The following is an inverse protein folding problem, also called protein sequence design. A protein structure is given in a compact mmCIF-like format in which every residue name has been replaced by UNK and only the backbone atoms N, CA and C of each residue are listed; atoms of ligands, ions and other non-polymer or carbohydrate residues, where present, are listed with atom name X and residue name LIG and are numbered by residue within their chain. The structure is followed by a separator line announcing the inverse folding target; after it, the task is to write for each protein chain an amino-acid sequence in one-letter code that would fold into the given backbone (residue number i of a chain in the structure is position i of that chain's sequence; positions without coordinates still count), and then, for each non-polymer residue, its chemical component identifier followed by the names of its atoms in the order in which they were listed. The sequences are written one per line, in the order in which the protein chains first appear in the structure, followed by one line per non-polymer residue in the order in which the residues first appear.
data_IF_328279508810
#
_entry.id   IF_328279508810
#
_cell.length_a   1.000
_cell.length_b   1.000
_cell.length_c   1.000
_cell.angle_alpha   90.00
_cell.angle_beta   90.00
_cell.angle_gamma   90.00
#
_symmetry.space_group_name_H-M   'P 1'
#
loop_
_entity.id
_entity.type
_entity.pdbx_description
1 polymer ?
#
# COMPACT_ATOMS: atom_id res chain seq x y z
N UNK A 1 -5.75 5.47 21.53
CA UNK A 1 -6.71 5.43 20.70
C UNK A 1 -6.27 4.06 19.96
N UNK A 2 -7.41 3.55 19.09
CA UNK A 2 -7.24 2.52 18.64
C UNK A 2 -7.72 3.49 16.96
N UNK A 3 -7.31 2.42 15.56
CA UNK A 3 -8.09 2.12 14.59
C UNK A 3 -9.47 1.26 14.28
N UNK A 4 -10.64 2.22 14.15
CA UNK A 4 -12.03 1.63 14.06
C UNK A 4 -12.30 0.41 12.79
N UNK A 5 -13.31 -0.47 12.77
CA UNK A 5 -13.20 -0.78 11.56
C UNK A 5 -14.63 -0.35 11.08
N UNK A 6 -14.96 0.79 11.72
CA UNK A 6 -16.15 1.47 10.79
C UNK A 6 -15.84 3.32 10.72
N UNK A 7 -15.92 3.68 9.44
CA UNK A 7 -15.54 5.38 9.87
C UNK A 7 -14.21 4.98 8.93
N UNK A 8 -13.90 6.24 8.14
CA UNK A 8 -12.62 6.66 7.84
C UNK A 8 -12.79 7.89 9.07
N UNK A 9 -12.70 7.91 10.14
CA UNK A 9 -12.27 9.04 10.92
C UNK A 9 -10.57 9.44 10.49
N UNK A 10 -10.49 10.96 11.19
CA UNK A 10 -9.24 11.64 11.09
C UNK A 10 -7.89 10.69 11.42
N UNK A 11 -8.06 9.93 12.35
CA UNK A 11 -7.70 8.72 13.13
C UNK A 11 -6.82 7.77 12.30
N UNK A 12 -7.33 7.33 11.51
CA UNK A 12 -7.17 6.15 10.72
C UNK A 12 -6.48 6.81 9.28
N UNK A 13 -6.75 8.07 9.26
CA UNK A 13 -5.66 8.52 8.02
C UNK A 13 -4.39 9.24 8.38
N UNK A 14 -4.46 9.96 10.04
CA UNK A 14 -3.36 10.18 10.49
C UNK A 14 -2.63 9.39 10.78
N UNK A 15 -2.87 8.15 11.58
CA UNK A 15 -1.88 7.45 12.52
C UNK A 15 -2.01 6.75 11.57
N UNK A 16 -2.42 5.96 10.37
CA UNK A 16 -2.30 5.49 9.38
C UNK A 16 -1.30 5.42 8.59
N UNK A 17 -1.23 6.70 7.88
CA UNK A 17 -0.23 7.42 7.54
C UNK A 17 1.31 7.58 8.17
N UNK A 18 1.22 8.45 9.05
CA UNK A 18 2.10 8.32 9.93
C UNK A 18 3.14 6.82 9.98
N UNK A 19 2.27 5.93 10.06
CA UNK A 19 2.95 4.74 10.47
C UNK A 19 3.42 3.98 9.34
N UNK A 20 3.04 4.34 8.38
CA UNK A 20 3.32 4.31 7.15
C UNK A 20 4.06 4.69 6.25
N UNK A 21 4.65 6.11 6.94
CA UNK A 21 5.74 6.58 6.59
C UNK A 21 6.47 6.46 7.22
N UNK A 22 6.66 5.99 8.48
CA UNK A 22 8.04 5.89 9.25
C UNK A 22 8.34 4.58 8.54
N UNK A 23 7.93 3.54 8.09
CA UNK A 23 8.61 2.86 7.27
C UNK A 23 9.70 2.84 6.14
N UNK A 24 9.67 4.18 6.47
CA UNK A 24 10.40 4.69 4.71
C UNK A 24 11.91 5.31 5.94
N UNK A 25 12.13 5.20 7.01
CA UNK A 25 12.90 5.65 8.15
C UNK A 25 14.05 4.50 7.38
N UNK A 26 15.28 4.72 7.99
CA UNK A 26 16.55 3.76 8.34
C UNK A 26 15.87 2.68 9.14
N UNK A 27 16.06 1.54 9.16
CA UNK A 27 15.92 0.46 10.48
C UNK A 27 15.94 0.99 11.28
N UNK A 28 17.73 1.41 11.84
CA UNK A 28 17.53 1.66 13.18
C UNK A 28 16.88 3.30 13.96
N UNK A 29 16.41 4.20 13.29
CA UNK A 29 15.47 5.09 13.07
C UNK A 29 14.24 4.62 13.53
N UNK A 30 13.56 3.84 13.06
CA UNK A 30 12.35 3.27 13.20
C UNK A 30 11.87 3.54 14.56
N UNK A 31 12.50 3.27 16.09
CA UNK A 31 12.20 2.75 17.48
C UNK A 31 11.95 3.91 17.55
N UNK A 32 13.11 5.07 17.44
CA UNK A 32 13.24 6.61 17.67
C UNK A 32 11.85 7.16 17.04
N UNK A 33 11.45 6.91 15.89
CA UNK A 33 10.29 7.69 14.83
C UNK A 33 8.99 7.35 15.75
N UNK A 34 8.98 5.85 15.89
CA UNK A 34 7.43 5.22 16.92
C UNK A 34 7.44 6.09 18.09
N UNK A 35 8.62 6.39 19.00
CA UNK A 35 8.52 7.05 20.17
C UNK A 35 8.13 8.67 20.46
N UNK A 36 8.44 9.31 18.81
CA UNK A 36 8.39 10.50 18.54
C UNK A 36 6.79 11.23 19.06
N UNK A 37 7.00 11.89 20.36
CA UNK A 37 5.59 12.39 20.97
C UNK A 37 4.67 13.81 19.92
N UNK A 38 5.28 14.10 19.08
CA UNK A 38 4.90 14.96 18.15
C UNK A 38 4.33 14.35 16.64
N UNK A 39 4.17 13.30 16.16
CA UNK A 39 3.38 12.57 15.45
C UNK A 39 2.03 12.25 16.05
N UNK A 40 1.61 12.20 15.02
CA UNK A 40 -0.40 11.67 15.16
C UNK A 40 -0.52 10.64 16.10
N UNK A 41 0.84 9.46 16.15
CA UNK A 41 1.14 8.28 17.13
C UNK A 41 1.10 8.66 18.59
N UNK A 42 1.26 9.87 19.23
CA UNK A 42 1.42 10.17 20.28
C UNK A 42 2.52 9.83 20.91
N UNK A 43 3.90 8.82 20.14
CA UNK A 43 5.12 8.29 20.53
C UNK A 43 4.19 7.00 21.80
N UNK A 44 3.21 6.47 21.39
CA UNK A 44 2.80 5.20 21.99
C UNK A 44 3.46 4.05 21.53
N UNK A 45 3.88 3.91 20.41
CA UNK A 45 3.74 2.51 19.58
C UNK A 45 5.09 2.17 19.99
N UNK A 46 5.35 0.97 20.20
CA UNK A 46 6.99 0.17 20.08
C UNK A 46 6.94 -0.84 19.12
N UNK A 47 8.09 -0.81 18.57
CA UNK A 47 8.69 -1.81 17.68
C UNK A 47 8.35 -3.28 18.70
N UNK A 48 7.99 -4.13 17.43
CA UNK A 48 7.77 -5.65 18.30
C UNK A 48 8.39 -6.35 17.06
N UNK A 49 8.80 -6.46 15.89
CA UNK A 49 9.28 -7.08 14.81
C UNK A 49 9.72 -6.05 13.45
N UNK A 50 10.85 -6.75 13.20
CA UNK A 50 11.18 -5.50 12.28
C UNK A 50 12.60 -6.66 10.99
N UNK A 51 11.85 -6.91 9.65
CA UNK A 51 12.66 -7.40 8.71
C UNK A 51 13.08 -6.08 7.43
N UNK A 52 13.92 -7.00 7.03
CA UNK A 52 14.64 -6.04 6.15
C UNK A 52 15.23 -7.02 4.71
N UNK A 53 15.16 -6.89 3.77
CA UNK A 53 15.84 -7.53 2.47
C UNK A 53 16.17 -6.61 1.73
N UNK A 54 16.97 -6.72 0.69
CA UNK A 54 17.27 -5.43 -0.40
C UNK A 54 16.52 -4.53 -0.56
N UNK A 55 15.22 -5.85 -1.33
CA UNK A 55 13.93 -4.71 -2.14
C UNK A 55 12.63 -4.05 -0.91
N UNK A 56 12.70 -5.24 0.58
CA UNK A 56 11.18 -4.85 0.99
C UNK A 56 11.61 -4.24 3.01
N UNK A 57 11.35 -3.46 3.15
CA UNK A 57 11.43 -3.03 4.67
C UNK A 57 9.59 -3.46 5.26
N UNK A 58 9.76 -4.06 6.54
CA UNK A 58 8.09 -4.57 7.15
C UNK A 58 8.81 -4.59 8.81
N UNK A 59 7.69 -3.41 9.28
CA UNK A 59 8.08 -3.54 11.13
C UNK A 59 6.33 -3.90 11.79
N UNK A 60 6.74 -4.46 12.77
CA UNK A 60 5.28 -4.79 13.34
C UNK A 60 5.69 -3.59 14.44
N UNK A 61 4.41 -2.70 14.93
CA UNK A 61 4.86 -2.16 16.34
C UNK A 61 3.05 -2.68 16.64
N UNK A 62 3.18 -2.09 18.17
CA UNK A 62 2.00 -2.07 19.13
C UNK A 62 1.88 -0.95 20.12
N UNK A 63 1.19 -0.21 20.13
CA UNK A 63 0.41 0.26 21.69
C UNK A 63 0.61 -0.54 23.01
N UNK A 64 1.16 -0.43 23.55
CA UNK A 64 1.30 -1.46 25.01
C UNK A 64 -0.22 -1.05 25.70
N UNK A 65 -0.68 -2.04 25.75
CA UNK A 65 -2.02 -2.15 27.09
C UNK A 65 -3.42 -1.81 25.94
N UNK A 66 -2.79 -1.79 24.52
CA UNK A 66 -4.00 -2.08 23.30
C UNK A 66 -4.24 -3.22 22.38
N UNK A 67 -4.80 -3.55 22.57
CA UNK A 67 -5.15 -5.46 22.20
C UNK A 67 -5.27 -4.53 19.65
N UNK A 68 -4.14 -4.26 19.66
CA UNK A 68 -4.15 -3.83 18.15
C UNK A 68 -2.89 -3.30 17.72
N UNK A 69 -2.28 -4.53 16.79
CA UNK A 69 -0.80 -4.36 16.10
C UNK A 69 -1.01 -3.83 14.80
N UNK A 70 0.12 -3.26 14.43
CA UNK A 70 0.27 -2.45 13.23
C UNK A 70 1.41 -3.36 12.56
N UNK A 71 1.12 -3.81 11.39
CA UNK A 71 2.58 -4.29 9.97
C UNK A 71 1.85 -3.25 9.05
N UNK A 72 3.69 -2.56 9.18
CA UNK A 72 3.76 -1.33 7.98
C UNK A 72 4.94 -2.21 7.19
N UNK A 73 4.38 -1.30 6.02
CA UNK A 73 5.20 -2.14 4.74
C UNK A 73 6.29 -0.25 4.28
N UNK A 74 6.74 -0.63 3.90
CA UNK A 74 7.29 0.22 3.13
C UNK A 74 6.95 0.01 1.47
N UNK A 75 6.89 1.78 0.99
CA UNK A 75 7.33 1.50 -0.20
C UNK A 75 8.42 1.49 -1.03
N UNK A 76 8.66 1.95 -2.25
CA UNK A 76 9.87 2.60 -3.10
C UNK A 76 11.04 3.26 -2.40
N UNK A 77 11.87 2.95 -2.45
CA UNK A 77 12.95 3.18 -1.32
C UNK A 77 13.56 4.75 -2.39
N UNK A 78 12.99 5.17 -3.61
CA UNK A 78 13.09 6.10 -4.19
C UNK A 78 12.43 7.32 -4.37
N UNK A 79 13.01 8.52 -4.27
CA UNK A 79 12.44 10.08 -4.61
C UNK A 79 11.26 9.92 -5.37
N UNK A 80 10.02 10.05 -5.04
CA UNK A 80 8.79 10.31 -6.40
C UNK A 80 8.98 11.64 -6.91
N UNK A 81 9.89 12.43 -6.55
CA UNK A 81 9.73 14.07 -6.57
C UNK A 81 10.69 13.94 -8.48
N UNK A 82 11.62 12.89 -8.80
CA UNK A 82 12.47 12.92 -10.35
C UNK A 82 11.81 12.20 -11.27
N UNK A 83 11.69 12.88 -12.22
CA UNK A 83 11.50 12.61 -13.25
C UNK A 83 12.28 10.85 -13.75
N UNK A 84 12.71 10.78 -13.66
CA UNK A 84 13.85 9.20 -13.26
C UNK A 84 12.81 8.36 -12.37
N UNK A 85 12.18 8.47 -11.29
CA UNK A 85 11.79 7.80 -10.69
C UNK A 85 10.20 7.31 -11.31
N UNK A 86 9.86 8.10 -11.82
CA UNK A 86 8.19 7.87 -12.73
C UNK A 86 8.26 7.14 -14.15
N UNK A 87 9.73 7.40 -14.65
CA UNK A 87 10.05 6.17 -15.87
C UNK A 87 10.77 5.25 -15.93
N UNK A 88 11.42 4.90 -14.29
CA UNK A 88 11.58 3.60 -13.89
C UNK A 88 10.57 2.69 -13.30
N UNK A 89 9.05 3.82 -12.71
CA UNK A 89 8.24 2.76 -12.43
C UNK A 89 7.48 2.30 -13.62
N UNK A 90 7.25 3.45 -14.61
CA UNK A 90 6.54 2.97 -16.14
C UNK A 90 7.17 1.93 -16.92
N UNK A 91 9.14 1.81 -16.86
CA UNK A 91 9.28 1.30 -17.47
C UNK A 91 9.79 -0.39 -16.75
N UNK A 92 10.12 -0.19 -15.35
CA UNK A 92 10.74 -1.15 -14.69
C UNK A 92 9.61 -2.24 -14.48
N UNK A 93 8.18 -1.11 -13.56
CA UNK A 93 7.13 -1.91 -13.76
C UNK A 93 6.54 -2.29 -14.57
N UNK A 94 7.46 -2.91 -15.52
CA UNK A 94 6.75 -3.63 -16.99
C UNK A 94 6.00 -5.55 -16.71
N UNK A 95 6.51 -5.60 -15.17
CA UNK A 95 6.16 -6.20 -14.62
C UNK A 95 4.83 -6.86 -14.82
N UNK A 96 3.79 -6.10 -14.64
CA UNK A 96 2.62 -5.71 -14.82
C UNK A 96 2.33 -6.31 -16.03
N UNK A 97 2.83 -6.11 -17.18
CA UNK A 97 2.33 -7.23 -18.66
C UNK A 97 2.81 -8.69 -17.75
N UNK A 98 2.62 -9.22 -16.84
CA UNK A 98 3.02 -10.39 -16.70
C UNK A 98 2.61 -10.68 -15.02
N UNK A 99 1.11 -11.48 -15.41
CA UNK A 99 0.08 -11.56 -14.28
C UNK A 99 0.30 -13.09 -13.94
N UNK A 100 0.21 -13.26 -12.52
CA UNK A 100 0.62 -14.92 -12.01
C UNK A 100 -0.50 -14.92 -10.79
N UNK A 101 -0.99 -16.12 -10.99
CA UNK A 101 -2.13 -16.69 -9.88
C UNK A 101 -1.39 -16.50 -8.42
N UNK A 102 -2.46 -15.53 -7.82
CA UNK A 102 -2.46 -15.51 -6.19
C UNK A 102 -2.21 -16.55 -5.86
N UNK A 103 -0.92 -16.90 -4.66
CA UNK A 103 -0.60 -17.88 -4.87
C UNK A 103 -1.68 -18.82 -3.29
N UNK A 104 -2.42 -17.64 -2.17
CA UNK A 104 -2.79 -17.96 -1.21
C UNK A 104 -4.51 -17.91 -1.67
N UNK A 105 -4.97 -19.13 -0.51
CA UNK A 105 -6.59 -18.80 -0.65
C UNK A 105 -7.17 -19.30 -2.10
N UNK A 106 -6.22 -20.31 -3.08
CA UNK A 106 -6.93 -20.65 -4.42
C UNK A 106 -8.17 -21.05 -4.69
N UNK A 107 -8.92 -21.78 -2.81
CA UNK A 107 -9.81 -23.04 -3.07
C UNK A 107 -11.11 -21.28 -2.95
N UNK A 108 -11.30 -20.22 -2.76
CA UNK A 108 -11.88 -18.87 -2.43
C UNK A 108 -11.84 -17.90 -3.21
N UNK A 109 -10.21 -17.80 -4.07
CA UNK A 109 -9.94 -16.63 -4.88
C UNK A 109 -10.66 -16.61 -6.07
N UNK A 110 -11.44 -17.32 -6.74
CA UNK A 110 -11.79 -17.78 -8.28
C UNK A 110 -11.28 -17.63 -8.98
N UNK A 111 -9.90 -17.59 -9.04
CA UNK A 111 -8.77 -17.48 -9.89
C UNK A 111 -8.15 -16.36 -10.01
N UNK A 112 -8.18 -15.55 -8.95
CA UNK A 112 -7.64 -14.39 -8.91
C UNK A 112 -5.76 -13.97 -9.12
N UNK A 113 -5.80 -13.19 -9.88
CA UNK A 113 -4.08 -13.02 -10.75
C UNK A 113 -3.41 -11.71 -9.87
N UNK A 114 -2.14 -11.96 -9.72
CA UNK A 114 -1.60 -10.30 -9.57
C UNK A 114 -0.61 -10.29 -10.21
N UNK A 115 -0.24 -9.10 -10.17
CA UNK A 115 1.41 -8.39 -11.21
C UNK A 115 2.13 -9.45 -10.70
N UNK A 116 3.16 -9.80 -11.38
CA UNK A 116 4.77 -10.76 -10.96
C UNK A 116 5.22 -10.13 -9.63
N UNK A 117 5.20 -8.40 -10.14
CA UNK A 117 6.26 -8.22 -9.19
C UNK A 117 5.59 -7.60 -7.48
N UNK A 118 4.03 -7.70 -7.23
CA UNK A 118 3.54 -7.93 -6.93
C UNK A 118 3.85 -9.08 -5.93
N UNK A 119 3.72 -10.58 -6.76
CA UNK A 119 4.19 -11.79 -6.19
C UNK A 119 5.66 -11.78 -5.71
N UNK A 120 6.42 -11.09 -6.25
CA UNK A 120 7.98 -10.98 -6.05
C UNK A 120 7.77 -10.20 -4.50
N UNK A 121 7.16 -9.26 -4.39
CA UNK A 121 6.95 -8.34 -2.67
C UNK A 121 6.36 -9.05 -1.75
N UNK A 122 5.63 -10.01 -2.49
CA UNK A 122 4.48 -10.60 -1.56
C UNK A 122 5.98 -12.19 -0.63
N UNK A 123 6.14 -12.37 -1.86
CA UNK A 123 7.55 -13.79 -1.48
C UNK A 123 8.38 -13.22 -0.94
N UNK A 124 8.78 -12.00 -1.06
CA UNK A 124 10.24 -11.71 -0.37
C UNK A 124 9.72 -10.96 0.98
N UNK A 125 8.57 -10.33 1.50
CA UNK A 125 7.73 -10.26 2.99
C UNK A 125 7.39 -11.78 3.59
N UNK A 126 7.08 -12.60 2.80
CA UNK A 126 6.46 -13.88 3.38
C UNK A 126 7.91 -14.62 3.91
N UNK A 127 9.10 -14.61 3.12
CA UNK A 127 10.57 -15.00 3.35
C UNK A 127 10.95 -14.20 4.41
N UNK A 128 10.80 -13.20 4.86
CA UNK A 128 11.37 -12.81 5.73
C UNK A 128 11.26 -12.36 7.50
N UNK A 129 12.64 -12.48 8.02
CA UNK A 129 12.14 -12.45 9.33
C UNK A 129 13.02 -11.75 10.23
N UNK A 130 12.61 -11.27 11.53
CA UNK A 130 13.18 -10.71 12.70
C UNK A 130 14.43 -10.32 12.51
N UNK A 131 14.64 -9.26 12.74
CA UNK A 131 16.06 -9.00 12.54
C UNK A 131 16.77 -9.34 13.82
N UNK A 132 16.12 -9.22 14.94
CA UNK A 132 16.76 -9.92 16.07
C UNK A 132 16.42 -11.16 16.64
N UNK A 133 15.24 -11.66 16.11
CA UNK A 133 14.63 -13.12 16.81
C UNK A 133 14.77 -14.00 15.62
N UNK A 134 14.91 -13.47 14.67
CA UNK A 134 14.98 -14.71 13.84
C UNK A 134 13.60 -15.28 13.09
N UNK A 135 12.28 -14.82 14.35
CA UNK A 135 11.08 -15.56 13.86
C UNK A 135 10.46 -14.70 12.36
N UNK A 136 9.90 -15.25 11.16
CA UNK A 136 9.07 -14.94 10.05
C UNK A 136 8.26 -14.11 10.81
N UNK A 137 7.10 -13.27 10.14
CA UNK A 137 6.48 -12.58 10.15
C UNK A 137 4.89 -13.11 10.89
N UNK A 138 4.45 -14.23 9.98
CA UNK A 138 3.87 -15.08 10.64
C UNK A 138 3.47 -15.96 11.86
N UNK A 139 5.19 -16.57 12.37
CA UNK A 139 5.06 -17.23 13.51
C UNK A 139 5.21 -15.81 14.77
N UNK A 140 5.64 -15.05 14.38
CA UNK A 140 5.07 -13.64 15.21
C UNK A 140 3.87 -12.94 15.99
N UNK A 141 3.05 -13.21 14.23
CA UNK A 141 1.87 -12.58 14.35
C UNK A 141 0.97 -13.73 15.35
N UNK A 142 1.19 -15.46 15.07
CA UNK A 142 0.18 -16.15 15.48
C UNK A 142 0.83 -16.46 16.89
N UNK A 143 1.94 -16.03 17.75
CA UNK A 143 2.13 -15.77 19.00
C UNK A 143 1.73 -14.62 19.41
N UNK A 144 1.23 -13.56 19.12
CA UNK A 144 1.46 -12.08 19.61
C UNK A 144 -0.04 -11.61 19.40
N UNK A 145 -0.73 -11.84 18.44
CA UNK A 145 -1.71 -11.15 18.08
C UNK A 145 -3.07 -11.96 18.68
N UNK A 146 -4.21 -11.50 19.17
CA UNK A 146 -5.54 -12.22 19.49
C UNK A 146 -6.61 -12.47 18.10
N UNK A 147 -6.07 -11.83 17.12
CA UNK A 147 -7.11 -11.88 16.35
C UNK A 147 -8.28 -11.53 16.43
N UNK A 148 -8.93 -11.09 17.24
CA UNK A 148 -9.79 -10.18 17.56
C UNK A 148 -10.45 -9.52 16.51
N UNK A 149 -12.07 -9.04 16.47
CA UNK A 149 -12.22 -7.70 15.04
C UNK A 149 -11.27 -6.82 15.16
N UNK A 150 -10.41 -5.96 14.28
CA UNK A 150 -9.49 -4.76 14.17
C UNK A 150 -8.15 -5.24 15.21
N UNK A 151 -7.71 -6.27 15.31
CA UNK A 151 -6.68 -6.43 16.44
C UNK A 151 -5.42 -6.31 15.41
N UNK A 152 -5.29 -6.52 14.03
CA UNK A 152 -4.44 -6.47 13.39
C UNK A 152 -4.51 -5.31 11.89
N UNK A 153 -3.94 -4.34 11.95
CA UNK A 153 -3.65 -2.85 11.14
C UNK A 153 -2.90 -3.83 10.07
N UNK A 154 -3.25 -3.71 8.74
CA UNK A 154 -1.78 -3.84 7.89
C UNK A 154 -1.96 -2.95 6.64
N UNK A 155 -0.68 -1.87 6.62
CA UNK A 155 -0.58 -0.80 6.09
C UNK A 155 0.56 -0.52 5.42
N UNK A 156 0.36 0.29 4.47
CA UNK A 156 1.83 0.78 3.64
C UNK A 156 1.27 2.26 2.66
N UNK A 157 2.40 3.10 2.11
CA UNK A 157 1.99 3.70 1.11
C UNK A 157 2.68 3.43 -0.07
N UNK A 158 2.57 3.89 -1.09
CA UNK A 158 2.92 3.24 -2.60
C UNK A 158 2.72 1.91 -2.94
N UNK A 159 4.08 1.10 -3.55
CA UNK A 159 4.00 0.28 -3.40
C UNK A 159 3.89 -0.63 -1.90
N UNK A 160 4.44 -0.32 -0.99
CA UNK A 160 3.96 -0.71 0.52
C UNK A 160 2.58 -0.62 0.40
N UNK A 161 1.61 0.22 0.04
CA UNK A 161 0.30 -0.07 0.19
C UNK A 161 -0.32 -0.85 -1.01
N UNK A 162 -0.06 -0.82 -2.25
CA UNK A 162 0.16 -2.22 -2.82
C UNK A 162 0.43 -3.81 -2.54
N UNK A 163 1.40 -3.44 -2.14
CA UNK A 163 1.88 -4.93 -1.02
C UNK A 163 1.23 -5.05 0.06
N UNK A 164 0.18 -4.43 0.85
CA UNK A 164 -0.30 -4.44 1.96
C UNK A 164 -1.77 -4.85 1.96
N UNK A 165 -1.99 -4.53 0.54
CA UNK A 165 -3.64 -5.71 0.35
C UNK A 165 -3.30 -7.01 -0.24
N UNK A 166 -2.11 -7.41 -0.85
CA UNK A 166 -1.51 -8.56 -0.68
C UNK A 166 -1.32 -9.32 0.71
N UNK A 167 -0.50 -8.93 1.68
CA UNK A 167 -0.09 -9.30 2.51
C UNK A 167 -1.24 -9.65 3.41
N UNK A 168 -2.42 -8.41 3.50
CA UNK A 168 -3.31 -8.98 4.33
C UNK A 168 -4.25 -9.86 4.42
N UNK A 169 -4.60 -10.66 2.67
CA UNK A 169 -4.85 -11.64 2.24
C UNK A 169 -4.32 -12.98 2.81
N UNK A 170 -2.70 -12.12 2.23
CA UNK A 170 -2.20 -13.42 3.05
C UNK A 170 -1.54 -14.16 4.40
N UNK A 171 -1.95 -12.94 5.13
CA UNK A 171 -1.85 -13.10 6.58
C UNK A 171 -3.38 -13.83 6.69
N UNK A 172 -4.26 -13.13 6.34
CA UNK A 172 -5.59 -14.06 6.91
C UNK A 172 -5.68 -15.60 6.20
N UNK A 173 -5.00 -15.76 5.16
CA UNK A 173 -4.85 -17.13 4.41
C UNK A 173 -3.93 -18.38 4.69
N UNK A 174 -3.13 -17.70 5.86
CA UNK A 174 -2.15 -18.01 6.31
C UNK A 174 -2.23 -18.91 7.90
N UNK A 175 -3.07 -17.61 8.67
CA UNK A 175 -3.25 -17.78 9.97
C UNK A 175 -4.76 -17.71 10.14
N UNK A 176 -5.24 -16.26 9.73
CA UNK A 176 -6.97 -16.66 9.89
C UNK A 176 -7.92 -17.32 9.92
N UNK A 177 -8.15 -17.84 8.88
CA UNK A 177 -9.02 -18.69 8.19
C UNK A 177 -8.68 -20.46 8.47
N UNK A 178 -6.99 -21.04 8.61
CA UNK A 178 -6.39 -21.97 9.19
C UNK A 178 -7.52 -22.29 10.87
N UNK A 179 -6.97 -21.29 11.70
CA UNK A 179 -7.50 -21.18 13.08
C UNK A 179 -9.01 -20.79 12.95
N UNK A 180 -9.86 -20.45 12.33
CA UNK A 180 -11.05 -20.35 12.25
C UNK A 180 -11.61 -18.35 12.86
N UNK A 181 -9.98 -17.49 12.71
CA UNK A 181 -10.35 -16.31 13.07
C UNK A 181 -11.44 -15.87 11.92
N UNK A 182 -12.26 -15.00 12.39
CA UNK A 182 -12.86 -13.72 11.47
C UNK A 182 -12.08 -13.38 10.45
N UNK A 183 -12.11 -12.68 9.27
CA UNK A 183 -11.19 -11.92 8.41
C UNK A 183 -10.87 -10.59 9.04
N UNK A 184 -12.26 -10.38 9.92
CA UNK A 184 -12.70 -8.56 10.37
C UNK A 184 -11.52 -8.41 11.69
N UNK A 185 -10.79 -9.85 11.86
CA UNK A 185 -9.53 -9.62 12.66
C UNK A 185 -8.13 -8.33 11.66
N UNK A 186 -8.20 -8.54 10.62
CA UNK A 186 -7.45 -7.98 9.94
C UNK A 186 -8.28 -6.58 8.91
N UNK A 187 -7.24 -5.27 9.53
CA UNK A 187 -8.13 -4.27 8.82
C UNK A 187 -6.67 -3.24 7.74
N UNK A 188 -7.20 -4.09 6.03
CA UNK A 188 -5.88 -3.46 5.39
C UNK A 188 -6.07 -1.75 5.48
N UNK A 189 -5.01 -0.82 5.43
CA UNK A 189 -5.16 0.54 5.90
C UNK A 189 -3.92 0.99 4.55
N UNK A 190 -4.82 1.32 3.37
CA UNK A 190 -3.63 1.72 2.40
C UNK A 190 -4.03 3.09 1.72
N UNK A 191 -2.99 3.45 1.22
CA UNK A 191 -2.30 4.85 0.56
C UNK A 191 -1.93 4.65 -0.16
N UNK A 192 -2.10 5.88 -1.34
CA UNK A 192 -1.55 6.06 -2.41
C UNK A 192 -1.20 4.54 -3.28
N UNK A 193 -1.75 3.57 -3.32
CA UNK A 193 -1.38 2.14 -3.56
C UNK A 193 -1.95 2.17 -5.19
N UNK A 194 -0.70 1.60 -6.23
CA UNK A 194 -1.20 0.96 -7.45
C UNK A 194 -2.07 -0.39 -6.85
N UNK A 195 -2.81 -0.69 -8.46
CA UNK A 195 -3.54 -2.04 -8.16
C UNK A 195 -2.32 -3.15 -7.99
N UNK A 196 -3.15 -3.83 -6.95
CA UNK A 196 -2.17 -5.52 -7.15
C UNK A 196 -2.22 -5.86 -8.01
N UNK A 197 -3.71 -6.13 -8.92
CA UNK A 197 -4.04 -7.67 -9.12
C UNK A 197 -5.14 -7.14 -10.59
N UNK A 198 -5.89 -8.13 -10.60
CA UNK A 198 -6.55 -8.37 -11.33
C UNK A 198 -8.21 -8.36 -10.51
N UNK A 199 -9.83 -7.92 -11.63
CA UNK A 199 -10.80 -8.20 -10.98
C UNK A 199 -11.41 -8.84 -10.05
N UNK A 200 -10.43 -10.35 -10.40
CA UNK A 200 -11.03 -11.48 -8.95
C UNK A 200 -9.65 -11.38 -8.22
N UNK A 201 -9.20 -11.07 -8.35
CA UNK A 201 -7.81 -10.17 -6.75
C UNK A 201 -8.64 -8.96 -6.14
N UNK A 202 -9.13 -8.01 -6.75
CA UNK A 202 -9.67 -7.16 -5.96
C UNK A 202 -11.06 -7.24 -5.15
N UNK A 203 -12.06 -8.11 -6.22
CA UNK A 203 -12.98 -8.80 -5.29
C UNK A 203 -12.69 -9.97 -4.36
N UNK A 204 -12.01 -10.01 -4.45
CA UNK A 204 -11.45 -11.06 -3.42
C UNK A 204 -10.99 -10.98 -2.23
N UNK A 205 -10.24 -10.07 -2.48
CA UNK A 205 -9.68 -9.03 -1.20
C UNK A 205 -11.21 -8.09 -0.36
N UNK A 206 -11.17 -7.64 -1.36
CA UNK A 206 -13.10 -6.86 -0.98
C UNK A 206 -13.91 -7.42 -0.50
N UNK A 207 -14.48 -9.12 -0.67
CA UNK A 207 -14.77 -9.86 -0.08
C UNK A 207 -14.24 -10.14 0.99
N UNK A 208 -13.05 -10.45 1.44
CA UNK A 208 -12.52 -10.83 2.50
C UNK A 208 -12.49 -9.47 3.95
N UNK A 209 -12.45 -8.48 3.14
CA UNK A 209 -12.24 -6.98 3.99
C UNK A 209 -13.53 -6.29 3.72
N UNK A 210 -14.39 -6.33 4.03
CA UNK A 210 -16.21 -5.80 4.01
C UNK A 210 -15.77 -4.43 3.06
N UNK A 211 -15.26 -4.74 1.71
CA UNK A 211 -15.59 -3.90 0.72
C UNK A 211 -14.46 -2.95 0.73
N UNK A 212 -13.28 -3.54 1.95
CA UNK A 212 -11.73 -2.61 1.75
C UNK A 212 -12.51 -1.32 1.68
N UNK A 213 -12.53 -0.75 2.78
CA UNK A 213 -13.10 1.02 2.87
C UNK A 213 -12.34 1.90 3.39
N UNK A 214 -11.12 1.37 3.68
CA UNK A 214 -9.74 2.14 3.86
C UNK A 214 -8.49 1.98 3.22
N UNK A 215 -9.15 2.14 1.53
CA UNK A 215 -8.14 2.80 0.99
C UNK A 215 -8.02 4.31 0.45
N UNK A 216 -7.12 5.05 0.79
CA UNK A 216 -6.75 6.52 0.45
C UNK A 216 -5.59 6.53 -0.56
N UNK A 217 -6.62 7.63 -1.23
CA UNK A 217 -5.97 8.46 -2.94
C UNK A 217 -5.95 9.82 -2.71
N UNK A 218 -5.48 10.32 -2.82
CA UNK A 218 -5.14 11.95 -3.96
C UNK A 218 -5.99 11.97 -5.01
N UNK A 219 -6.81 13.07 -4.76
CA UNK A 219 -7.81 13.15 -6.23
C UNK A 219 -6.35 13.51 -7.31
N UNK A 220 -5.64 14.06 -7.19
CA UNK A 220 -4.15 14.26 -8.30
C UNK A 220 -3.25 13.32 -8.30
N UNK A 221 -3.33 12.14 -7.38
CA UNK A 221 -1.74 11.25 -7.45
C UNK A 221 -2.52 10.21 -8.19
N UNK A 222 -1.12 10.00 -9.52
CA UNK A 222 -1.04 9.63 -10.54
C UNK A 222 -0.71 7.87 -10.16
N UNK A 223 -0.44 7.52 -9.01
CA UNK A 223 -0.45 5.86 -8.82
C UNK A 223 -1.09 5.21 -8.50
N UNK A 224 -1.91 5.43 -7.86
CA UNK A 224 -3.11 4.55 -7.36
C UNK A 224 -4.04 4.26 -8.85
N UNK A 225 -3.56 5.31 -10.14
CA UNK A 225 -4.32 5.03 -11.11
C UNK A 225 -3.93 3.79 -12.24
N UNK A 226 -2.37 3.75 -11.83
CA UNK A 226 -1.63 2.21 -12.01
C UNK A 226 -2.61 1.21 -11.64
N UNK A 227 -2.73 -0.05 -12.68
CA UNK A 227 -2.45 -0.44 -13.98
C UNK A 227 -4.11 -0.39 -14.48
N UNK A 228 -5.47 0.30 -14.02
CA UNK A 228 -6.20 0.55 -15.00
C UNK A 228 -6.22 0.84 -16.17
N UNK A 229 -6.94 0.55 -17.27
CA UNK A 229 -7.13 1.35 -18.63
C UNK A 229 -7.25 3.07 -18.07
N UNK A 230 -8.60 2.44 -17.59
CA UNK A 230 -9.02 4.38 -17.36
C UNK A 230 -7.96 4.63 -16.30
N UNK A 231 -7.53 4.66 -15.61
CA UNK A 231 -6.64 5.21 -14.75
C UNK A 231 -5.37 6.01 -15.97
N UNK A 232 -4.89 5.10 -16.54
CA UNK A 232 -4.03 5.49 -17.56
C UNK A 232 -4.68 6.32 -18.02
N UNK A 233 -5.70 6.59 -18.86
CA UNK A 233 -6.28 7.71 -19.60
C UNK A 233 -6.39 8.80 -19.08
N UNK A 234 -6.40 8.35 -17.39
CA UNK A 234 -6.50 9.96 -16.80
C UNK A 234 -5.09 10.45 -16.71
N UNK A 235 -4.24 9.67 -16.59
CA UNK A 235 -2.76 10.22 -16.40
C UNK A 235 -2.71 10.81 -18.32
N UNK A 236 -2.46 10.25 -19.11
CA UNK A 236 -2.35 11.11 -20.91
C UNK A 236 -3.05 12.08 -20.41
N UNK A 237 -4.35 12.39 -19.69
CA UNK A 237 -4.94 13.83 -19.26
C UNK A 237 -4.79 14.76 -18.15
N UNK A 238 -3.94 14.29 -17.64
CA UNK A 238 -4.10 14.82 -15.93
C UNK A 238 -3.46 16.40 -16.49
N UNK A 239 -3.42 16.77 -14.98
CA UNK A 239 -2.97 18.55 -14.33
C UNK A 239 -3.44 19.70 -15.97
N UNK A 240 -4.29 19.29 -16.43
CA UNK A 240 -4.93 20.74 -17.50
C UNK A 240 -5.36 21.70 -16.96
N UNK A 241 -5.16 22.67 -17.34
CA UNK A 241 -4.34 23.07 -18.39
C UNK A 241 -2.49 23.46 -18.51
N UNK A 242 -2.12 23.24 -17.06
CA UNK A 242 -0.86 22.76 -16.39
C UNK A 242 -0.76 22.22 -15.51
N UNK A 243 0.70 22.03 -14.99
CA UNK A 243 1.81 21.48 -15.81
C UNK A 243 1.44 20.66 -17.05
N UNK A 244 1.73 20.19 -18.02
CA UNK A 244 1.68 18.92 -19.25
C UNK A 244 2.65 18.44 -19.05
N UNK A 245 2.24 16.82 -19.48
CA UNK A 245 2.58 15.89 -19.27
C UNK A 245 3.52 15.80 -20.79
N UNK A 246 4.98 15.42 -20.95
CA UNK A 246 5.71 15.16 -22.04
C UNK A 246 5.81 14.50 -23.08
N UNK A 247 5.90 15.17 -24.21
CA UNK A 247 5.12 14.26 -25.42
C UNK A 247 6.12 12.83 -25.29
N UNK A 248 7.51 12.60 -25.03
CA UNK A 248 7.67 11.35 -24.67
C UNK A 248 7.19 10.56 -23.24
N UNK A 249 6.81 11.24 -22.33
CA UNK A 249 6.30 10.43 -20.95
C UNK A 249 4.83 9.98 -21.77
N UNK A 250 4.26 10.87 -22.39
CA UNK A 250 2.86 10.73 -23.27
C UNK A 250 2.75 8.94 -24.01
N UNK A 251 3.98 8.95 -24.98
CA UNK A 251 4.36 8.03 -25.71
C UNK A 251 4.62 6.73 -24.42
N UNK A 252 5.42 6.76 -23.65
CA UNK A 252 5.18 5.25 -22.86
C UNK A 252 4.02 4.73 -22.14
N UNK A 253 3.33 5.80 -21.43
CA UNK A 253 2.54 5.53 -21.03
C UNK A 253 0.93 5.51 -21.65
N UNK A 254 0.97 5.68 -23.64
CA UNK A 254 0.29 5.27 -24.13
C UNK A 254 0.30 3.74 -24.85
N UNK A 255 1.98 3.68 -24.60
CA UNK A 255 1.96 2.23 -25.28
C UNK A 255 1.84 1.53 -24.00
N UNK A 256 2.19 1.46 -22.69
CA UNK A 256 1.88 0.67 -21.76
C UNK A 256 -0.10 0.46 -21.43
N UNK A 257 -0.72 1.22 -21.88
CA UNK A 257 -1.87 1.12 -21.86
C UNK A 257 -2.31 0.35 -23.16
N UNK A 258 -1.77 0.54 -24.20
CA UNK A 258 -1.76 -0.58 -25.43
C UNK A 258 -1.62 -1.96 -25.39
N UNK A 259 -0.84 -2.68 -24.73
CA UNK A 259 0.00 -3.48 -23.88
C UNK A 259 -1.24 -3.98 -22.97
N UNK A 260 -1.78 -3.43 -22.33
CA UNK A 260 -2.64 -3.55 -20.95
C UNK A 260 -3.72 -4.38 -22.11
N UNK A 261 -4.10 -3.59 -22.88
CA UNK A 261 -6.04 -3.75 -23.53
C UNK A 261 -5.31 -4.71 -24.43
N UNK A 262 -4.55 -5.02 -25.30
CA UNK A 262 -4.34 -5.99 -26.01
C UNK A 262 -3.69 -7.36 -25.24
N UNK A 263 -3.53 -7.36 -24.02
CA UNK A 263 -2.84 -8.16 -23.16
C UNK A 263 -4.14 -8.84 -22.67
N UNK A 264 -5.29 -7.91 -22.84
CA UNK A 264 -6.55 -8.90 -21.87
C UNK A 264 -6.24 -8.55 -20.62
N UNK A 265 -5.60 -7.77 -20.05
CA UNK A 265 -5.09 -7.35 -18.32
C UNK A 265 -6.03 -6.15 -18.17
N UNK A 266 -7.14 -6.85 -16.67
CA UNK A 266 -7.63 -6.27 -16.49
C UNK A 266 -7.77 -5.77 -14.68
N UNK A 267 -6.52 -4.89 -14.38
CA UNK A 267 -6.18 -4.82 -13.22
C UNK A 267 -7.16 -4.10 -12.56
N UNK A 268 -7.76 -3.81 -11.67
CA UNK A 268 -8.64 -2.89 -10.56
C UNK A 268 -8.48 -2.70 -8.91
N UNK A 269 -8.57 -1.61 -8.57
CA UNK A 269 -8.12 -1.33 -7.34
C UNK A 269 -9.43 -2.22 -6.36
N UNK A 270 -9.28 -2.86 -4.98
CA UNK A 270 -10.44 -3.17 -4.16
C UNK A 270 -10.98 -2.03 -3.82
N UNK A 271 -12.38 -2.52 -3.53
CA UNK A 271 -13.03 -1.80 -2.90
C UNK A 271 -13.63 -0.37 -3.31
N UNK A 272 -14.09 0.36 -3.04
CA UNK A 272 -14.49 2.38 -3.20
C UNK A 272 -13.54 2.63 -2.83
N UNK A 273 -12.76 2.61 -2.18
CA UNK A 273 -11.98 3.40 -1.22
C UNK A 273 -12.00 5.08 -1.07
N UNK A 274 -11.28 5.97 -0.09
CA UNK A 274 -11.90 6.86 -0.73
C UNK A 274 -11.00 7.91 -1.34
N UNK A 275 -11.13 8.58 -1.98
CA UNK A 275 -10.86 9.87 -2.29
C UNK A 275 -10.39 11.56 -1.99
N UNK A 276 -9.72 12.00 -1.75
CA UNK A 276 -9.60 13.02 -1.05
C UNK A 276 -9.22 13.78 -2.37
N UNK A 277 -9.45 15.46 -2.29
CA UNK A 277 -9.58 16.34 -3.19
C UNK A 277 -7.99 16.68 -2.62
N UNK A 278 -7.10 16.65 -3.65
CA UNK A 278 -5.71 17.11 -3.68
C UNK A 278 -5.61 18.55 -4.65
N UNK A 279 -4.71 19.29 -4.20
CA UNK A 279 -4.37 21.09 -4.81
C UNK A 279 -3.60 20.92 -5.30
N UNK A 280 -4.03 20.86 -6.84
CA UNK A 280 -3.00 21.23 -8.08
C UNK A 280 -1.99 22.48 -8.12
N UNK A 281 -0.60 22.57 -8.44
CA UNK A 281 0.40 23.31 -8.32
C UNK A 281 0.84 23.79 -9.47
N UNK A 282 -0.12 24.88 -10.45
CA UNK A 282 0.39 24.74 -11.77
C UNK A 282 1.52 25.47 -12.08
N UNK A 283 2.54 25.85 -10.94
CA UNK A 283 3.75 26.18 -11.78
C UNK A 283 5.16 25.20 -11.62
N UNK A 284 4.65 24.38 -11.08
CA UNK A 284 5.30 22.72 -11.23
C UNK A 284 5.62 21.87 -12.95
N UNK A 285 6.59 21.74 -12.91
CA UNK A 285 6.48 20.55 -14.24
C UNK A 285 6.09 19.26 -13.93
N UNK A 286 5.38 18.62 -15.06
CA UNK A 286 4.71 17.38 -14.51
C UNK A 286 5.02 16.46 -13.67
N UNK A 287 6.39 16.25 -13.78
CA UNK A 287 7.20 15.04 -13.09
C UNK A 287 7.28 15.48 -11.64
N UNK A 288 7.26 16.82 -11.29
CA UNK A 288 7.22 17.47 -9.90
C UNK A 288 5.53 17.10 -8.97
N UNK A 289 4.90 17.75 -10.08
CA UNK A 289 3.36 17.48 -8.97
C UNK A 289 3.08 16.50 -8.98
N UNK A 290 3.56 15.28 -10.11
CA UNK A 290 3.16 14.05 -10.06
C UNK A 290 3.66 13.67 -8.43
N UNK A 291 4.95 13.90 -8.29
CA UNK A 291 5.72 13.66 -6.78
C UNK A 291 5.13 14.13 -5.87
N UNK A 292 4.95 15.46 -6.05
CA UNK A 292 4.31 15.92 -4.77
C UNK A 292 3.04 15.29 -4.44
N UNK A 293 2.00 15.08 -5.20
CA UNK A 293 0.88 14.62 -5.08
C UNK A 293 1.07 13.12 -4.46
N UNK A 294 2.04 12.66 -5.33
CA UNK A 294 2.07 10.93 -4.58
C UNK A 294 3.01 11.31 -3.33
N UNK A 295 3.43 12.25 -2.70
CA UNK A 295 4.41 11.75 -1.71
C UNK A 295 3.99 11.85 -0.23
N UNK A 296 4.80 10.97 0.58
CA UNK A 296 3.93 10.73 1.83
C UNK A 296 3.59 12.01 2.56
N UNK A 297 4.97 12.96 2.33
CA UNK A 297 4.65 14.75 3.16
C UNK A 297 3.46 14.80 2.60
N UNK A 298 2.97 14.88 1.45
CA UNK A 298 1.17 15.66 1.46
C UNK A 298 0.36 14.90 1.39
N UNK A 299 -0.07 13.50 1.91
CA UNK A 299 -0.62 12.87 2.13
C UNK A 299 -0.62 12.86 3.66
N UNK A 300 0.41 13.44 4.63
CA UNK A 300 0.38 13.69 6.25
C UNK A 300 -0.33 15.03 6.35
N UNK A 301 0.33 15.68 5.69
CA UNK A 301 -0.21 17.50 5.20
C UNK A 301 -1.70 17.23 5.08
N UNK A 302 -2.54 16.76 3.90
CA UNK A 302 -4.14 16.37 3.50
C UNK A 302 -4.68 16.01 4.87
N UNK A 303 -3.92 15.43 5.60
CA UNK A 303 -4.94 14.56 7.23
C UNK A 303 -4.23 15.39 8.44
N UNK A 304 -3.99 16.27 8.00
CA UNK A 304 -3.32 17.56 9.21
C UNK A 304 -2.59 16.25 10.33
N UNK A 305 -1.95 15.53 10.05
CA UNK A 305 -0.90 14.78 10.07
C UNK A 305 0.65 15.16 10.75
N UNK A 306 1.17 15.97 12.00
CA UNK A 306 2.07 16.50 12.22
C UNK A 306 3.69 15.34 11.40
#
# INVERSE_FOLDING_TARGET
MKFQAVGAGDYTKQVGMTLAYIAYAEPQNIPVQLSYPHYAGGGAYRLRWLGVTAGNQVYVCQQPGVDQWVVAIRGSATDPLTEQFWIDWFVEDLTVLHQVPFPYGQQYNNGAMISWGTEQGLFDIAGMTDTRTGASLVEFLQQNVSFSPGSLVVTGHSLGGCLASAVAAYIYETIGRPSGHSSSAILPVTFAAPTAGDAAFANYVAGLFDGYPFRFENSLDIAPRGWTLSGLDWVLNSYQPAPQISDFFYGLVDSVWWMLYEGGFNYTQPGAGVVDQGTLVPEFWWFREAGDQHSGETYLSMYGAP
#
